data_IF_127012859258
#
_entry.id   IF_127012859258
#
_cell.length_a   1.000
_cell.length_b   1.000
_cell.length_c   1.000
_cell.angle_alpha   90.00
_cell.angle_beta   90.00
_cell.angle_gamma   90.00
#
_symmetry.space_group_name_H-M   'P 1'
#
loop_
_entity.id
_entity.type
_entity.pdbx_description
1 polymer ?
#
# COMPACT_ATOMS: atom_id res chain seq x y z
N UNK A 1 13.20 12.44 2.48
CA UNK A 1 12.87 10.91 3.04
C UNK A 1 12.85 11.12 4.64
N UNK A 2 11.53 10.22 4.70
CA UNK A 2 11.04 10.39 6.03
C UNK A 2 11.83 9.30 6.61
N UNK A 3 12.90 8.96 7.72
CA UNK A 3 13.55 8.58 8.34
C UNK A 3 14.27 7.20 7.87
N UNK A 4 14.48 6.81 6.45
CA UNK A 4 15.19 5.47 6.23
C UNK A 4 14.37 5.05 5.87
N UNK A 5 13.11 4.44 6.46
CA UNK A 5 12.12 3.54 6.40
C UNK A 5 10.92 3.75 5.18
N UNK A 6 10.49 4.88 5.34
CA UNK A 6 9.44 5.78 4.09
C UNK A 6 10.08 6.75 3.01
N UNK A 7 9.70 5.94 1.83
CA UNK A 7 10.01 7.22 0.72
C UNK A 7 8.86 7.64 0.24
N UNK A 8 7.86 8.41 0.89
CA UNK A 8 6.47 9.21 0.64
C UNK A 8 6.80 10.19 -0.65
N UNK A 9 6.31 10.45 -1.49
CA UNK A 9 5.92 11.80 -1.95
C UNK A 9 5.15 12.65 -1.72
N UNK A 10 5.53 13.79 -0.66
CA UNK A 10 4.76 14.70 -0.32
C UNK A 10 4.43 15.47 -1.00
N UNK A 11 3.27 16.24 -1.56
CA UNK A 11 3.18 17.93 -2.10
C UNK A 11 3.19 18.37 -1.14
N UNK A 12 4.78 19.02 -0.55
CA UNK A 12 4.59 20.52 0.53
C UNK A 12 3.68 21.28 0.10
N UNK A 13 3.19 21.83 1.14
CA UNK A 13 2.11 22.92 0.89
C UNK A 13 0.73 22.49 0.75
N UNK A 14 -0.03 21.39 0.64
CA UNK A 14 -1.01 21.14 0.43
C UNK A 14 -1.83 20.05 1.37
N UNK A 15 -1.21 19.61 2.46
CA UNK A 15 -1.15 18.52 3.12
C UNK A 15 -1.93 16.79 2.57
N UNK A 16 -1.08 16.88 1.57
CA UNK A 16 -1.57 16.02 0.52
C UNK A 16 -0.29 14.69 0.48
N UNK A 17 -0.37 13.71 0.57
CA UNK A 17 0.46 12.10 0.02
C UNK A 17 0.26 11.91 -0.95
N UNK A 18 1.12 11.92 -2.17
CA UNK A 18 0.66 11.61 -3.99
C UNK A 18 1.34 10.04 -3.93
N UNK A 19 0.42 9.28 -4.64
CA UNK A 19 1.33 8.19 -4.86
C UNK A 19 0.54 7.80 -6.32
N UNK A 20 1.84 7.28 -7.31
CA UNK A 20 1.21 6.97 -8.71
C UNK A 20 1.33 5.51 -8.92
N UNK A 21 0.79 4.63 -9.47
CA UNK A 21 0.71 3.41 -9.96
C UNK A 21 0.27 3.39 -11.54
N UNK A 22 1.14 2.72 -12.19
CA UNK A 22 0.71 2.75 -13.95
C UNK A 22 -0.45 2.16 -14.17
N UNK A 23 -1.35 0.90 -13.52
CA UNK A 23 -2.66 0.46 -13.05
C UNK A 23 -3.03 0.46 -12.27
N UNK A 24 -4.62 0.33 -11.73
CA UNK A 24 -5.95 0.01 -11.28
C UNK A 24 -6.00 -1.31 -10.62
N UNK A 25 -5.34 -1.93 -11.09
CA UNK A 25 -5.03 -3.65 -10.85
C UNK A 25 -4.83 -4.03 -9.34
N UNK A 26 -4.53 -3.02 -8.72
CA UNK A 26 -3.71 -3.79 -7.39
C UNK A 26 -4.44 -2.17 -6.43
N UNK A 27 -5.75 -1.53 -7.24
CA UNK A 27 -6.41 -0.82 -6.08
C UNK A 27 -6.79 -0.78 -4.82
N UNK A 28 -6.82 -2.01 -4.47
CA UNK A 28 -6.77 -2.40 -2.89
C UNK A 28 -5.56 -2.19 -2.14
N UNK A 29 -4.86 -2.60 -2.77
CA UNK A 29 -3.49 -2.98 -1.97
C UNK A 29 -2.49 -1.38 -1.98
N UNK A 30 -2.91 -1.05 -3.07
CA UNK A 30 -2.79 1.08 -3.12
C UNK A 30 -3.26 1.85 -2.33
N UNK A 31 -4.51 1.61 -2.21
CA UNK A 31 -4.92 2.46 -1.13
C UNK A 31 -4.77 2.09 0.71
N UNK A 32 -4.59 0.87 1.16
CA UNK A 32 -3.99 0.73 2.28
C UNK A 32 -2.48 0.88 2.40
N UNK A 33 -1.86 0.60 1.14
CA UNK A 33 -0.27 1.61 1.25
C UNK A 33 -0.78 3.39 1.63
N UNK A 34 -1.54 4.07 0.86
CA UNK A 34 -1.56 5.15 1.16
C UNK A 34 -1.99 5.61 2.45
N UNK A 35 -2.96 4.57 3.44
CA UNK A 35 -3.69 4.67 4.27
C UNK A 35 -2.75 4.91 5.25
N UNK A 36 -1.63 3.32 5.05
CA UNK A 36 -0.64 3.14 6.14
C UNK A 36 0.32 4.73 5.92
N UNK A 37 1.00 5.33 5.11
CA UNK A 37 1.45 6.64 4.99
C UNK A 37 0.71 8.00 5.98
N UNK A 38 -0.47 7.97 5.56
CA UNK A 38 -1.44 9.23 6.19
C UNK A 38 -1.31 8.70 7.74
N UNK A 39 -1.48 7.26 8.16
CA UNK A 39 -1.45 7.04 9.77
C UNK A 39 -0.21 6.86 10.05
N UNK A 40 0.61 6.80 9.55
CA UNK A 40 2.11 7.30 9.92
C UNK A 40 2.94 8.74 10.25
N UNK A 41 2.14 9.33 9.53
CA UNK A 41 2.30 11.10 9.56
C UNK A 41 1.45 11.72 10.47
N UNK A 42 0.28 11.06 10.49
CA UNK A 42 -0.57 11.19 11.85
C UNK A 42 -0.09 11.19 12.79
N UNK A 43 0.40 9.58 13.42
CA UNK A 43 1.75 9.42 14.54
C UNK A 43 2.37 10.60 14.55
N UNK A 44 3.25 10.90 13.72
CA UNK A 44 4.45 11.66 13.60
C UNK A 44 3.98 12.93 13.89
N UNK A 45 2.97 13.70 14.77
CA UNK A 45 2.10 14.57 14.34
C UNK A 45 1.63 15.98 13.25
N UNK A 46 1.93 15.17 12.12
CA UNK A 46 1.38 16.08 10.93
C UNK A 46 -0.36 16.32 10.75
N UNK A 47 -1.13 15.81 11.77
CA UNK A 47 -2.06 16.05 11.63
C UNK A 47 -3.48 15.18 10.61
N UNK A 48 -4.35 15.55 10.37
CA UNK A 48 -5.08 15.10 9.05
C UNK A 48 -4.84 14.98 7.96
N UNK A 49 -3.89 14.58 6.96
CA UNK A 49 -3.54 14.67 5.84
C UNK A 49 -4.31 14.03 5.06
N UNK A 50 -4.64 14.19 3.36
CA UNK A 50 -5.20 12.97 2.49
C UNK A 50 -4.24 12.70 1.68
N UNK A 51 -4.83 11.49 0.96
CA UNK A 51 -3.59 10.82 0.09
C UNK A 51 -4.49 11.05 -1.19
N UNK A 52 -4.09 11.22 -2.28
CA UNK A 52 -4.41 10.93 -3.76
C UNK A 52 -3.58 9.81 -4.40
N UNK A 53 -4.56 8.50 -5.48
CA UNK A 53 -3.68 7.34 -5.75
C UNK A 53 -3.93 8.42 -7.20
N UNK A 54 -3.16 8.39 -8.21
CA UNK A 54 -3.51 8.39 -9.38
C UNK A 54 -2.41 7.02 -10.45
N UNK A 55 -3.64 7.43 -11.34
CA UNK A 55 -3.60 5.73 -12.14
C UNK A 55 -3.43 6.00 -13.89
N UNK A 56 -2.27 6.49 -14.31
CA UNK A 56 -2.45 7.44 -15.67
C UNK A 56 -2.51 6.65 -16.91
N UNK A 57 -2.57 5.12 -16.68
CA UNK A 57 -3.21 4.18 -17.33
C UNK A 57 -4.91 4.62 -18.13
N UNK A 58 -5.22 4.55 -16.88
CA UNK A 58 -6.56 4.42 -16.77
C UNK A 58 -7.40 6.75 -16.57
N UNK A 59 -6.56 7.13 -16.68
CA UNK A 59 -6.51 8.83 -16.51
C UNK A 59 -7.06 8.83 -15.88
N UNK A 60 -7.02 8.69 -13.84
CA UNK A 60 -8.10 8.32 -12.76
C UNK A 60 -6.98 8.64 -11.56
N UNK A 61 -8.26 9.74 -10.81
CA UNK A 61 -7.61 9.68 -9.67
C UNK A 61 -8.50 9.34 -8.71
N UNK A 62 -8.01 9.36 -7.11
CA UNK A 62 -9.00 8.91 -6.36
C UNK A 62 -8.02 9.56 -4.87
N UNK A 63 -9.18 9.64 -4.15
CA UNK A 63 -8.87 10.75 -3.06
C UNK A 63 -9.05 9.40 -1.88
N UNK A 64 -7.88 9.22 -0.76
CA UNK A 64 -7.95 8.60 -0.06
C UNK A 64 -8.36 9.17 1.71
N UNK A 65 -8.48 8.63 2.49
CA UNK A 65 -9.26 9.26 3.54
C UNK A 65 -9.08 8.25 4.59
N UNK A 66 -8.35 8.39 6.01
CA UNK A 66 -8.45 7.89 7.32
C UNK A 66 -9.46 7.78 7.61
N UNK A 67 -10.54 6.57 7.25
CA UNK A 67 -11.70 6.31 8.02
C UNK A 67 -11.72 5.03 9.05
N UNK A 68 -11.92 5.14 9.68
CA UNK A 68 -12.30 3.06 11.38
C UNK A 68 -11.99 2.25 10.45
N UNK A 69 -12.55 2.25 9.05
CA UNK A 69 -12.77 0.98 8.38
C UNK A 69 -11.43 0.52 7.64
N UNK A 70 -10.91 1.65 7.37
CA UNK A 70 -9.82 1.82 6.71
C UNK A 70 -8.35 1.33 7.53
N UNK A 71 -8.40 2.25 8.56
CA UNK A 71 -7.18 1.70 9.89
C UNK A 71 -7.32 0.70 10.14
N UNK A 72 -8.88 0.22 10.56
CA UNK A 72 -8.64 -1.69 10.76
C UNK A 72 -7.86 -2.42 9.74
N UNK A 73 -8.37 -2.22 8.53
CA UNK A 73 -7.95 -2.65 7.53
C UNK A 73 -6.63 -2.94 7.20
N UNK A 74 -5.47 -1.28 7.51
CA UNK A 74 -4.27 -1.43 7.65
C UNK A 74 -3.69 -2.39 8.66
N UNK A 75 -4.28 -1.91 9.73
CA UNK A 75 -3.88 -2.64 11.62
C UNK A 75 -4.25 -5.03 10.68
N UNK A 76 -5.06 -4.89 10.13
CA UNK A 76 -5.06 -6.67 9.57
C UNK A 76 -4.21 -6.75 8.94
N UNK A 77 -3.51 -5.70 8.31
CA UNK A 77 -2.68 -6.44 6.70
C UNK A 77 -1.08 -6.25 7.69
N UNK A 78 -1.07 -5.76 8.62
CA UNK A 78 -0.02 -5.29 9.58
C UNK A 78 0.31 -6.61 10.31
N UNK A 79 -0.99 -7.43 10.49
CA UNK A 79 -0.84 -8.34 11.58
C UNK A 79 -1.06 -9.52 10.45
N UNK A 80 -1.38 -9.89 9.66
CA UNK A 80 -1.32 -10.86 8.92
C UNK A 80 0.00 -10.61 7.92
N UNK A 81 1.05 -9.56 7.59
CA UNK A 81 2.12 -9.71 7.48
C UNK A 81 3.20 -10.31 8.56
N UNK A 82 2.94 -9.79 9.52
CA UNK A 82 3.43 -10.02 11.07
C UNK A 82 3.41 -11.61 10.77
N UNK A 83 2.40 -12.47 10.89
CA UNK A 83 1.90 -13.68 10.68
C UNK A 83 2.41 -14.81 9.82
N UNK A 84 2.23 -13.68 8.65
CA UNK A 84 3.49 -14.76 7.14
C UNK A 84 4.95 -14.95 7.31
N UNK A 85 5.50 -13.68 7.87
CA UNK A 85 6.76 -13.88 8.21
C UNK A 85 7.45 -14.84 9.53
N UNK A 86 6.74 -14.85 10.68
CA UNK A 86 6.89 -15.87 11.77
C UNK A 86 6.40 -17.03 10.98
N UNK A 87 5.93 -17.51 10.32
CA UNK A 87 5.66 -18.86 9.62
C UNK A 87 6.68 -19.61 9.12
N UNK A 88 7.51 -21.16 9.54
CA UNK A 88 8.58 -21.72 8.88
C UNK A 88 8.48 -21.93 7.50
N UNK A 89 7.10 -21.79 6.91
CA UNK A 89 7.48 -21.81 5.75
C UNK A 89 6.14 -20.73 4.70
N UNK A 90 6.68 -20.10 3.76
CA UNK A 90 5.21 -19.52 3.08
C UNK A 90 3.52 -20.40 3.17
N UNK A 91 2.74 -19.81 3.42
CA UNK A 91 1.74 -20.38 3.09
C UNK A 91 0.98 -20.57 1.63
N UNK A 92 0.60 -22.10 1.97
CA UNK A 92 0.07 -22.40 0.78
C UNK A 92 -0.77 -21.84 -0.34
N UNK A 93 -1.19 -21.69 -1.39
CA UNK A 93 -1.29 -21.36 -2.42
C UNK A 93 -1.44 -21.48 -3.83
N UNK A 94 -2.83 -21.65 -4.82
CA UNK A 94 -2.30 -22.01 -5.65
C UNK A 94 -1.79 -21.02 -7.07
N UNK A 95 -1.28 -21.35 -8.22
CA UNK A 95 -1.27 -20.13 -9.18
C UNK A 95 -2.06 -19.20 -9.69
N UNK A 96 -2.54 -18.37 -9.79
CA UNK A 96 -2.89 -17.33 -9.84
C UNK A 96 -2.64 -16.28 -11.15
N UNK A 97 -3.86 -15.76 -11.41
CA UNK A 97 -3.17 -14.86 -12.55
C UNK A 97 -2.13 -13.74 -12.41
N UNK A 98 -2.20 -13.36 -11.25
CA UNK A 98 -0.48 -12.47 -10.65
C UNK A 98 0.57 -13.09 -10.87
N UNK A 99 0.45 -14.84 -10.43
CA UNK A 99 1.97 -15.10 -10.77
C UNK A 99 2.40 -14.79 -12.35
N UNK A 100 1.52 -14.94 -12.86
CA UNK A 100 2.06 -15.36 -14.63
C UNK A 100 3.08 -13.94 -15.14
N UNK A 101 2.91 -12.59 -14.54
CA UNK A 101 3.69 -11.70 -14.93
C UNK A 101 5.17 -11.61 -13.73
N UNK A 102 4.61 -12.42 -12.51
CA UNK A 102 5.63 -12.48 -11.46
C UNK A 102 6.99 -12.87 -11.85
N UNK A 103 7.68 -11.98 -11.18
CA UNK A 103 9.31 -12.11 -11.51
C UNK A 103 9.60 -13.19 -10.70
N UNK A 104 9.16 -13.55 -9.55
CA UNK A 104 9.15 -14.76 -8.87
C UNK A 104 8.56 -16.01 -9.67
N UNK A 105 7.92 -15.95 -10.59
CA UNK A 105 7.30 -17.25 -10.82
C UNK A 105 8.28 -18.58 -10.83
N UNK A 106 8.68 -18.64 -11.61
CA UNK A 106 9.85 -19.26 -12.09
C UNK A 106 10.69 -20.02 -10.32
N UNK A 107 10.54 -19.36 -9.63
CA UNK A 107 10.92 -19.72 -8.06
C UNK A 107 10.03 -20.34 -7.39
N UNK A 108 8.89 -19.69 -7.47
CA UNK A 108 7.77 -20.71 -6.78
C UNK A 108 6.92 -21.95 -7.80
N UNK A 109 7.18 -22.15 -9.02
CA UNK A 109 6.42 -22.50 -9.36
C UNK A 109 7.31 -23.63 -10.68
N UNK A 110 8.64 -23.31 -10.93
CA UNK A 110 9.70 -23.97 -11.58
C UNK A 110 10.40 -25.20 -11.08
#
# INVERSE_FOLDING_TARGET
>A
MLDELVRVDVVEGQGRVLEVKHSRRLVHAARLQVAYYLLYLRHLGAGDMVGELRFPKERRREEVRLTPDLEEQVADALREIARVEAMPSPPHVDYMSVCRPCAYAELCWG
#
